data_IF_451965836804
#
_entry.id   IF_451965836804
#
_cell.length_a   1.000
_cell.length_b   1.000
_cell.length_c   1.000
_cell.angle_alpha   90.00
_cell.angle_beta   90.00
_cell.angle_gamma   90.00
#
_symmetry.space_group_name_H-M   'P 1'
#
loop_
_entity.id
_entity.type
_entity.pdbx_description
1 polymer ?
#
# COMPACT_ATOMS: atom_id res chain seq x y z
N UNK A 1 -48.72 -15.67 -0.30
CA UNK A 1 -49.43 -15.69 -1.76
C UNK A 1 -48.55 -16.03 -2.56
N UNK A 2 -48.45 -16.66 -3.34
CA UNK A 2 -49.19 -17.68 -3.95
C UNK A 2 -49.73 -17.29 -5.35
N UNK A 3 -49.19 -17.27 -6.92
CA UNK A 3 -48.95 -18.67 -7.38
C UNK A 3 -48.16 -18.27 -8.87
N UNK A 4 -47.10 -18.90 -9.34
CA UNK A 4 -46.86 -19.69 -10.11
C UNK A 4 -47.72 -20.27 -11.55
N UNK A 5 -47.04 -20.55 -12.30
CA UNK A 5 -47.97 -20.76 -13.90
C UNK A 5 -48.44 -19.77 -14.87
N UNK A 6 -47.45 -20.28 -16.03
CA UNK A 6 -47.81 -21.14 -16.97
C UNK A 6 -46.84 -20.41 -18.36
N UNK A 7 -46.87 -21.99 -19.03
CA UNK A 7 -46.24 -22.44 -19.69
C UNK A 7 -46.65 -22.36 -21.30
N UNK A 8 -46.20 -22.07 -22.32
CA UNK A 8 -46.79 -23.05 -23.67
C UNK A 8 -45.52 -22.79 -24.55
N UNK A 9 -45.93 -23.98 -25.13
CA UNK A 9 -44.98 -24.66 -26.17
C UNK A 9 -45.38 -24.76 -27.81
N UNK A 10 -44.27 -25.54 -28.53
CA UNK A 10 -44.72 -25.65 -30.22
C UNK A 10 -44.28 -24.09 -31.00
N UNK A 11 -43.58 -24.32 -32.30
CA UNK A 11 -43.00 -25.35 -32.88
C UNK A 11 -43.35 -24.27 -34.09
N UNK A 12 -42.58 -24.61 -35.50
CA UNK A 12 -41.65 -25.33 -36.22
C UNK A 12 -41.15 -25.02 -36.90
N UNK A 13 -39.49 -24.89 -37.16
CA UNK A 13 -39.66 -25.05 -38.57
C UNK A 13 -37.58 -26.30 -38.71
N UNK A 14 -37.70 -26.71 -39.62
CA UNK A 14 -36.95 -28.50 -39.69
C UNK A 14 -35.59 -28.48 -40.32
N UNK A 15 -34.61 -29.26 -40.69
CA UNK A 15 -33.45 -29.65 -40.40
C UNK A 15 -32.44 -29.99 -41.66
N UNK A 16 -30.87 -29.89 -41.81
CA UNK A 16 -30.20 -30.12 -42.30
C UNK A 16 -29.11 -30.91 -41.08
N UNK A 17 -28.18 -32.12 -41.01
CA UNK A 17 -27.86 -32.76 -41.79
C UNK A 17 -27.66 -34.54 -41.07
N UNK A 18 -28.60 -35.26 -41.79
CA UNK A 18 -28.44 -36.81 -41.51
C UNK A 18 -27.88 -37.44 -43.29
N UNK A 19 -26.78 -38.19 -43.07
CA UNK A 19 -26.10 -39.01 -44.26
C UNK A 19 -25.04 -39.78 -43.82
N UNK A 20 -24.80 -41.14 -44.39
CA UNK A 20 -24.12 -42.52 -44.14
C UNK A 20 -24.32 -42.69 -42.62
N UNK A 21 -25.05 -44.36 -42.52
CA UNK A 21 -25.07 -45.12 -43.81
C UNK A 21 -26.04 -46.04 -43.22
N UNK A 22 -27.22 -46.64 -43.92
CA UNK A 22 -27.47 -48.05 -44.21
C UNK A 22 -27.76 -48.56 -45.39
N UNK A 23 -27.25 -50.10 -45.22
CA UNK A 23 -27.76 -50.32 -46.53
C UNK A 23 -27.03 -51.95 -46.04
N UNK A 24 -28.17 -53.34 -46.26
CA UNK A 24 -28.07 -54.26 -46.06
C UNK A 24 -28.60 -55.39 -44.88
N UNK A 25 -29.92 -56.18 -45.20
CA UNK A 25 -29.86 -57.44 -45.12
C UNK A 25 -30.58 -58.21 -45.75
N UNK A 26 -30.00 -59.80 -45.84
CA UNK A 26 -30.16 -60.24 -46.81
C UNK A 26 -29.29 -61.68 -46.49
N UNK A 27 -29.67 -62.51 -45.41
CA UNK A 27 -29.66 -63.96 -45.13
C UNK A 27 -28.38 -65.02 -45.68
N UNK A 28 -28.40 -65.58 -44.72
CA UNK A 28 -28.01 -67.37 -45.19
C UNK A 28 -27.06 -67.98 -44.29
N UNK A 29 -27.03 -68.94 -44.17
CA UNK A 29 -26.94 -70.04 -42.80
C UNK A 29 -25.35 -70.01 -42.88
N UNK A 30 -24.88 -70.47 -41.55
CA UNK A 30 -23.74 -71.32 -41.11
C UNK A 30 -23.30 -70.89 -39.46
N UNK A 31 -22.90 -71.71 -38.70
CA UNK A 31 -22.37 -71.69 -37.69
C UNK A 31 -20.77 -71.35 -37.47
N UNK A 32 -20.37 -70.09 -37.03
CA UNK A 32 -19.30 -70.36 -36.21
C UNK A 32 -19.07 -69.11 -35.27
N UNK A 33 -18.31 -68.90 -34.27
CA UNK A 33 -17.98 -68.24 -32.96
C UNK A 33 -17.25 -66.79 -33.89
N UNK A 34 -18.04 -65.96 -33.49
CA UNK A 34 -16.95 -64.25 -33.33
C UNK A 34 -17.44 -63.29 -32.56
N UNK A 35 -17.35 -63.66 -30.98
CA UNK A 35 -17.49 -62.22 -30.19
C UNK A 35 -16.54 -61.64 -28.99
N UNK A 36 -15.60 -61.52 -30.49
CA UNK A 36 -14.64 -60.62 -29.97
C UNK A 36 -14.17 -59.09 -30.30
N UNK A 37 -14.78 -58.77 -31.79
CA UNK A 37 -14.94 -57.45 -31.68
C UNK A 37 -15.69 -56.35 -31.63
N UNK A 38 -16.25 -56.32 -30.20
CA UNK A 38 -17.05 -55.17 -29.63
C UNK A 38 -16.31 -54.80 -28.48
N UNK A 39 -15.66 -55.49 -27.75
CA UNK A 39 -14.81 -54.96 -26.56
C UNK A 39 -13.19 -54.64 -27.14
N UNK A 40 -12.84 -54.58 -28.06
CA UNK A 40 -11.65 -54.48 -28.45
C UNK A 40 -11.81 -52.81 -28.87
N UNK A 41 -12.27 -52.30 -29.40
CA UNK A 41 -12.92 -50.80 -29.72
C UNK A 41 -12.93 -50.00 -28.49
N UNK A 42 -13.96 -50.63 -27.94
CA UNK A 42 -13.60 -50.22 -26.43
C UNK A 42 -12.80 -49.82 -25.63
N UNK A 43 -11.67 -50.86 -25.94
CA UNK A 43 -10.46 -50.93 -25.07
C UNK A 43 -9.73 -50.07 -25.56
N UNK A 44 -9.75 -49.79 -26.96
CA UNK A 44 -8.72 -49.06 -27.55
C UNK A 44 -9.39 -47.26 -27.25
N UNK A 45 -10.89 -46.93 -27.44
CA UNK A 45 -11.49 -45.98 -27.00
C UNK A 45 -11.06 -45.05 -25.89
N UNK A 46 -10.90 -45.95 -24.84
CA UNK A 46 -11.19 -46.22 -23.47
C UNK A 46 -9.47 -45.87 -23.13
N UNK A 47 -8.42 -46.80 -23.71
CA UNK A 47 -7.26 -46.74 -23.31
C UNK A 47 -6.66 -45.37 -23.97
N UNK A 48 -7.08 -44.81 -25.15
CA UNK A 48 -6.70 -43.55 -25.65
C UNK A 48 -7.22 -42.09 -25.10
N UNK A 49 -8.33 -42.20 -24.33
CA UNK A 49 -9.00 -41.44 -23.23
C UNK A 49 -7.93 -41.55 -22.13
N UNK A 50 -7.52 -42.45 -21.79
CA UNK A 50 -6.59 -42.46 -20.51
C UNK A 50 -5.02 -41.89 -20.43
N UNK A 51 -4.90 -42.37 -21.89
CA UNK A 51 -3.31 -41.90 -22.22
C UNK A 51 -3.50 -40.45 -22.28
N UNK A 52 -4.50 -39.32 -23.06
CA UNK A 52 -4.70 -38.40 -23.11
C UNK A 52 -4.69 -37.77 -21.63
N UNK A 53 -6.01 -38.25 -20.78
CA UNK A 53 -5.98 -37.42 -19.28
C UNK A 53 -4.88 -37.50 -18.32
N UNK A 54 -3.59 -38.90 -18.66
CA UNK A 54 -2.56 -39.02 -17.95
C UNK A 54 -1.28 -37.88 -19.07
N UNK A 55 -1.37 -37.31 -19.78
CA UNK A 55 -0.67 -36.53 -20.44
C UNK A 55 -1.17 -34.97 -20.67
N UNK A 56 -2.40 -34.90 -20.39
CA UNK A 56 -2.42 -33.47 -19.70
C UNK A 56 -2.41 -33.44 -18.16
N UNK A 57 -2.59 -34.40 -17.55
CA UNK A 57 -2.21 -34.41 -15.77
C UNK A 57 -0.35 -34.10 -15.82
N UNK A 58 0.04 -34.87 -16.57
CA UNK A 58 1.53 -34.49 -16.64
C UNK A 58 1.83 -33.36 -17.18
N UNK A 59 1.33 -32.78 -18.08
CA UNK A 59 1.60 -31.30 -18.57
C UNK A 59 1.27 -30.17 -17.38
N UNK A 60 -0.21 -30.90 -16.93
CA UNK A 60 -0.47 -29.85 -15.95
C UNK A 60 0.89 -29.86 -14.46
N UNK A 61 1.14 -30.97 -14.17
CA UNK A 61 2.53 -30.96 -13.22
C UNK A 61 3.57 -30.03 -13.73
N UNK A 62 3.96 -30.17 -15.01
CA UNK A 62 4.77 -29.62 -15.65
C UNK A 62 4.48 -28.10 -15.91
N UNK A 63 3.61 -27.69 -16.21
CA UNK A 63 3.52 -26.47 -16.56
C UNK A 63 2.97 -25.31 -15.73
N UNK A 64 2.41 -26.20 -14.97
CA UNK A 64 2.21 -25.25 -13.20
C UNK A 64 3.46 -25.84 -12.57
N UNK A 65 4.59 -25.17 -12.07
CA UNK A 65 5.73 -25.24 -11.40
C UNK A 65 4.74 -25.37 -10.14
N UNK A 66 5.03 -26.55 -9.23
CA UNK A 66 4.29 -26.68 -7.63
C UNK A 66 4.93 -24.92 -7.34
N UNK A 67 4.56 -24.53 -6.76
CA UNK A 67 4.45 -23.14 -5.65
C UNK A 67 4.63 -24.46 -4.35
N UNK A 68 5.93 -24.57 -4.35
CA UNK A 68 7.10 -25.19 -3.21
C UNK A 68 6.54 -23.63 -2.13
N UNK A 69 5.29 -24.12 -1.48
CA UNK A 69 5.63 -23.05 -0.16
C UNK A 69 7.19 -22.82 0.17
N UNK A 70 7.39 -21.61 -0.34
CA UNK A 70 8.94 -20.96 0.30
C UNK A 70 8.28 -21.26 1.97
N UNK A 71 9.07 -22.23 2.37
CA UNK A 71 8.86 -22.28 3.80
C UNK A 71 8.85 -21.45 4.36
N UNK A 72 8.19 -21.08 5.63
CA UNK A 72 8.23 -20.12 6.45
C UNK A 72 10.13 -19.92 7.22
N UNK A 73 10.66 -19.07 6.63
CA UNK A 73 11.55 -18.71 7.32
C UNK A 73 11.25 -17.96 8.42
N UNK A 74 10.94 -19.07 9.73
CA UNK A 74 10.66 -18.26 10.79
C UNK A 74 12.08 -17.62 10.04
N UNK A 75 11.92 -16.19 11.36
CA UNK A 75 13.38 -15.54 11.63
C UNK A 75 12.52 -15.94 12.80
N UNK A 76 13.75 -17.26 13.28
CA UNK A 76 14.23 -17.45 14.93
C UNK A 76 15.15 -16.20 14.91
N UNK A 77 14.15 -15.17 15.84
CA UNK A 77 14.50 -13.91 16.56
C UNK A 77 15.46 -15.18 17.05
N UNK A 78 17.16 -14.12 17.44
CA UNK A 78 17.79 -14.56 18.43
C UNK A 78 17.02 -14.47 19.50
N UNK A 79 17.10 -15.46 20.38
CA UNK A 79 16.72 -15.34 21.15
C UNK A 79 17.50 -15.35 22.37
N UNK A 80 17.16 -13.48 22.74
CA UNK A 80 17.87 -12.64 23.55
C UNK A 80 17.21 -12.85 24.54
N UNK A 81 18.32 -13.66 25.50
CA UNK A 81 17.80 -14.13 27.07
C UNK A 81 17.66 -12.66 27.39
N UNK A 82 17.28 -12.16 27.22
CA UNK A 82 16.94 -10.61 28.59
C UNK A 82 15.65 -10.43 28.72
N UNK A 83 15.51 -10.56 30.16
CA UNK A 83 13.43 -10.75 30.40
C UNK A 83 13.56 -9.17 31.05
N UNK A 84 13.25 -8.97 30.12
CA UNK A 84 12.72 -7.34 29.08
C UNK A 84 12.00 -7.51 29.01
N UNK A 85 10.33 -7.79 28.80
CA UNK A 85 9.13 -7.76 27.96
C UNK A 85 9.51 -6.32 26.94
N UNK A 86 10.49 -6.47 25.61
CA UNK A 86 10.06 -5.68 24.42
C UNK A 86 8.79 -4.38 24.99
N UNK A 87 8.86 -3.26 25.17
CA UNK A 87 7.97 -2.52 25.32
C UNK A 87 7.30 -2.23 23.63
N UNK A 88 5.58 -2.77 23.78
CA UNK A 88 5.08 -2.29 22.86
C UNK A 88 4.52 -0.53 23.22
N UNK A 89 4.84 0.32 22.25
CA UNK A 89 4.74 1.42 22.38
C UNK A 89 3.32 1.78 21.71
N UNK A 90 2.35 0.95 21.12
CA UNK A 90 1.07 0.71 20.08
C UNK A 90 0.18 0.14 20.84
N UNK A 91 0.19 0.26 22.22
CA UNK A 91 -0.73 -0.47 23.14
C UNK A 91 -0.55 0.09 24.37
N UNK A 92 -1.96 0.91 24.84
CA UNK A 92 -1.56 1.87 25.26
C UNK A 92 -3.11 2.38 25.90
N UNK A 93 -3.49 3.60 26.47
CA UNK A 93 -4.31 4.51 26.47
C UNK A 93 -3.73 6.18 26.18
N UNK A 94 -5.52 6.83 26.12
CA UNK A 94 -4.91 7.92 26.19
C UNK A 94 -5.15 8.61 27.52
N UNK A 95 -4.60 9.15 28.56
CA UNK A 95 -4.46 9.71 29.42
C UNK A 95 -4.14 11.63 29.47
N UNK A 96 -5.20 11.78 29.96
CA UNK A 96 -4.86 13.32 30.40
C UNK A 96 -3.55 13.92 31.12
N UNK A 97 -3.16 14.82 30.68
CA UNK A 97 -1.35 15.41 31.12
C UNK A 97 -1.75 16.97 31.20
N UNK A 98 -1.67 17.60 32.57
CA UNK A 98 -1.61 18.94 32.62
C UNK A 98 -0.58 19.61 31.78
N UNK A 99 0.27 18.86 31.72
CA UNK A 99 1.48 19.62 31.10
C UNK A 99 1.73 20.03 29.62
N UNK A 100 0.81 19.24 29.10
CA UNK A 100 0.65 19.55 27.68
C UNK A 100 -0.41 20.66 27.22
N UNK A 101 -0.37 21.57 25.99
CA UNK A 101 0.62 20.52 24.73
C UNK A 101 2.40 20.92 25.05
N UNK A 102 3.04 19.92 24.10
CA UNK A 102 4.41 20.85 23.77
C UNK A 102 4.57 21.63 23.36
N UNK A 103 3.64 22.13 22.67
CA UNK A 103 3.83 23.72 21.80
C UNK A 103 2.64 24.78 21.51
N UNK A 104 2.70 26.03 21.77
CA UNK A 104 1.58 26.21 20.99
C UNK A 104 1.64 26.91 19.63
N UNK A 105 0.85 25.91 18.77
CA UNK A 105 0.72 26.28 17.06
C UNK A 105 0.89 27.75 16.86
N UNK A 106 0.15 28.73 17.65
CA UNK A 106 -0.18 30.19 16.95
C UNK A 106 1.33 30.56 17.41
N UNK A 107 2.52 29.95 17.96
CA UNK A 107 3.65 30.62 18.18
C UNK A 107 4.83 30.17 17.48
N UNK A 108 4.01 29.15 16.34
CA UNK A 108 5.19 28.36 15.48
C UNK A 108 4.78 29.09 14.12
N UNK A 109 6.30 29.65 13.67
CA UNK A 109 5.78 29.84 11.84
C UNK A 109 5.65 28.96 11.27
N UNK A 110 6.17 27.56 11.52
CA UNK A 110 6.13 26.39 10.21
C UNK A 110 4.58 25.43 10.57
N UNK A 111 4.01 26.16 11.45
CA UNK A 111 2.40 25.27 11.55
C UNK A 111 1.77 26.12 10.52
N UNK A 112 0.82 25.21 9.46
CA UNK A 112 0.35 25.84 8.25
C UNK A 112 -1.47 26.65 9.22
N UNK A 113 -2.02 27.63 8.93
CA UNK A 113 -2.88 27.89 9.15
C UNK A 113 -3.70 27.49 9.53
N UNK A 114 -4.16 26.20 8.68
CA UNK A 114 -5.40 25.69 8.67
C UNK A 114 -5.59 24.07 10.00
N UNK A 115 -4.18 24.29 10.52
CA UNK A 115 -3.71 23.39 11.54
C UNK A 115 -3.74 24.24 13.15
N UNK A 116 -3.74 25.67 12.67
CA UNK A 116 -4.12 26.37 14.25
C UNK A 116 -5.36 26.79 14.16
N UNK A 117 -6.25 25.26 15.01
CA UNK A 117 -7.67 25.39 15.28
C UNK A 117 -8.02 26.34 16.39
N UNK A 118 -7.17 26.75 16.99
CA UNK A 118 -7.20 27.94 18.56
C UNK A 118 -7.64 29.59 17.55
N UNK A 119 -6.59 29.31 16.72
CA UNK A 119 -6.48 31.34 15.87
C UNK A 119 -7.77 30.83 15.04
N UNK A 120 -8.19 29.79 14.50
CA UNK A 120 -9.24 29.55 13.43
C UNK A 120 -11.05 29.57 14.37
N UNK A 121 -10.27 29.63 15.62
CA UNK A 121 -11.56 30.19 16.62
C UNK A 121 -12.55 28.74 17.37
N UNK A 122 -11.86 27.71 16.94
CA UNK A 122 -12.06 26.64 18.10
C UNK A 122 -11.93 26.77 19.73
N UNK A 123 -12.98 26.79 20.75
CA UNK A 123 -12.89 27.59 21.64
C UNK A 123 -12.93 26.23 22.53
N UNK A 124 -12.69 25.16 22.77
CA UNK A 124 -12.20 24.31 23.53
C UNK A 124 -10.80 23.84 23.33
N UNK A 125 -10.25 23.41 24.54
CA UNK A 125 -8.85 23.07 24.58
C UNK A 125 -8.48 21.74 25.41
N UNK A 126 -9.60 21.25 25.95
CA UNK A 126 -8.96 19.68 26.39
C UNK A 126 -8.45 18.55 25.48
N UNK A 127 -8.70 18.94 24.59
CA UNK A 127 -7.99 18.12 23.45
C UNK A 127 -6.63 18.16 23.10
N UNK A 128 -5.91 19.15 23.90
CA UNK A 128 -4.45 19.35 23.65
C UNK A 128 -3.97 18.52 24.77
N UNK A 129 -4.60 18.24 25.73
CA UNK A 129 -4.39 18.22 27.35
C UNK A 129 -4.18 16.53 26.88
N UNK A 130 -3.89 15.62 26.15
CA UNK A 130 -3.74 14.08 26.15
C UNK A 130 -2.53 13.52 25.68
N UNK A 131 -2.30 13.05 26.48
CA UNK A 131 -0.81 11.98 26.16
C UNK A 131 -1.31 10.51 25.75
N UNK A 132 0.10 9.98 24.78
CA UNK A 132 -0.80 8.19 24.90
C UNK A 132 0.36 7.76 25.99
N UNK A 133 -0.05 6.84 26.94
CA UNK A 133 0.82 5.79 27.75
C UNK A 133 0.69 4.48 27.47
N UNK A 134 1.71 3.81 27.00
CA UNK A 134 2.18 2.29 26.77
C UNK A 134 1.35 1.85 28.24
N UNK A 135 0.81 0.06 27.87
CA UNK A 135 0.61 -0.50 29.28
C UNK A 135 1.57 -0.83 30.12
N UNK A 136 2.87 -0.88 29.55
CA UNK A 136 4.23 -1.65 30.21
C UNK A 136 5.28 -1.52 30.16
N UNK A 137 5.22 -0.11 30.21
CA UNK A 137 6.46 1.12 29.83
C UNK A 137 6.02 2.64 29.86
N UNK A 138 7.06 3.22 30.16
CA UNK A 138 6.77 5.03 30.41
C UNK A 138 7.76 5.21 28.92
N UNK A 139 7.04 6.15 28.10
CA UNK A 139 7.89 7.30 26.97
C UNK A 139 8.41 8.16 28.15
N UNK A 140 9.99 8.22 27.97
CA UNK A 140 10.51 9.28 28.17
C UNK A 140 9.61 10.78 28.14
N UNK A 141 9.67 12.09 28.58
CA UNK A 141 9.51 13.13 29.15
C UNK A 141 9.63 13.87 27.82
N UNK A 142 8.92 14.91 26.98
CA UNK A 142 9.95 15.16 25.69
C UNK A 142 10.57 16.54 26.47
N UNK A 143 11.95 16.63 26.08
CA UNK A 143 12.99 17.69 26.49
C UNK A 143 13.76 18.00 24.84
N UNK A 144 13.07 19.15 24.18
CA UNK A 144 13.56 19.68 23.25
C UNK A 144 15.26 19.88 22.93
N UNK A 145 15.22 20.56 23.75
CA UNK A 145 17.02 20.71 23.84
C UNK A 145 18.04 19.57 24.10
N UNK A 146 17.35 18.63 25.18
CA UNK A 146 17.91 17.04 24.52
C UNK A 146 17.71 16.43 23.38
N UNK A 147 16.68 16.68 22.73
CA UNK A 147 16.82 16.07 21.59
C UNK A 147 17.45 17.00 20.36
N UNK A 148 17.62 18.05 20.23
CA UNK A 148 18.48 18.79 19.68
C UNK A 148 19.93 18.59 19.82
N UNK A 149 19.83 18.71 21.19
CA UNK A 149 21.73 17.99 21.06
C UNK A 149 21.83 16.67 20.76
N UNK A 150 20.78 15.62 21.09
CA UNK A 150 21.34 14.12 20.02
C UNK A 150 20.88 14.07 18.72
N UNK A 151 20.43 14.81 17.89
CA UNK A 151 20.02 15.21 16.42
C UNK A 151 21.41 16.30 15.58
N UNK A 152 22.50 16.97 16.56
CA UNK A 152 23.20 17.78 16.05
C UNK A 152 24.05 16.84 14.93
N UNK A 153 23.98 17.93 14.01
CA UNK A 153 24.49 17.64 12.98
C UNK A 153 24.21 16.29 12.15
N UNK A 154 22.67 16.16 12.28
CA UNK A 154 21.79 15.11 11.52
C UNK A 154 20.97 15.57 10.81
N UNK A 155 20.68 14.57 9.64
CA UNK A 155 19.72 15.15 8.88
C UNK A 155 18.24 13.82 8.71
N UNK A 156 17.16 14.44 9.37
CA UNK A 156 15.15 13.59 9.30
C UNK A 156 15.09 14.14 7.74
N UNK A 157 14.42 13.08 7.69
CA UNK A 157 14.03 12.79 6.22
C UNK A 157 12.36 12.65 6.23
N UNK A 158 11.63 13.48 6.08
CA UNK A 158 9.70 13.20 6.43
C UNK A 158 9.53 12.33 4.63
N UNK A 159 9.09 11.62 4.37
CA UNK A 159 8.41 11.73 2.76
C UNK A 159 6.97 10.73 2.83
N UNK A 160 6.52 11.10 2.16
CA UNK A 160 4.70 10.67 1.98
C UNK A 160 3.32 11.63 1.29
N UNK A 161 2.78 11.49 1.88
CA UNK A 161 1.40 12.75 1.51
C UNK A 161 1.60 13.43 2.30
N UNK A 162 -0.09 14.38 2.46
CA UNK A 162 0.35 15.86 3.53
C UNK A 162 0.41 15.31 5.09
N UNK A 163 0.16 13.57 5.32
CA UNK A 163 0.09 13.86 6.77
C UNK A 163 1.41 13.51 6.87
N UNK A 164 2.62 13.10 6.48
CA UNK A 164 3.58 13.78 6.58
C UNK A 164 4.10 14.85 6.80
N UNK A 165 3.61 15.74 5.99
CA UNK A 165 3.90 16.74 5.90
C UNK A 165 3.14 17.78 7.63
N UNK A 166 1.99 17.47 8.00
CA UNK A 166 1.78 17.49 9.19
C UNK A 166 2.74 16.97 10.42
N UNK A 167 3.04 16.14 10.50
CA UNK A 167 4.15 15.44 11.68
C UNK A 167 5.44 16.14 11.21
N UNK A 168 5.91 16.83 9.73
CA UNK A 168 6.96 17.22 9.96
C UNK A 168 6.71 18.85 10.77
N UNK A 169 5.48 19.26 10.47
CA UNK A 169 5.29 20.93 10.83
C UNK A 169 5.65 20.60 12.54
N UNK A 170 4.95 19.60 12.98
CA UNK A 170 4.58 19.21 14.35
C UNK A 170 5.90 18.79 15.03
N UNK A 171 6.59 18.12 14.79
CA UNK A 171 8.14 18.26 14.87
C UNK A 171 8.87 19.11 15.09
N UNK A 172 9.05 20.09 13.84
CA UNK A 172 9.15 21.61 14.05
C UNK A 172 9.37 22.28 15.16
N UNK A 173 7.72 22.56 15.05
CA UNK A 173 7.30 23.42 16.44
C UNK A 173 7.55 22.57 17.99
N UNK A 174 7.67 21.59 18.05
CA UNK A 174 8.40 21.43 18.94
C UNK A 174 9.64 21.52 19.51
N UNK A 175 10.69 20.95 18.90
CA UNK A 175 11.67 21.04 18.68
C UNK A 175 12.00 22.80 18.53
N UNK A 176 11.27 23.65 18.25
CA UNK A 176 11.60 25.05 18.31
C UNK A 176 11.63 25.39 19.64
N UNK A 177 10.69 24.95 20.66
CA UNK A 177 10.39 25.49 22.23
C UNK A 177 11.85 25.49 22.54
N UNK A 178 12.89 24.55 22.66
CA UNK A 178 14.23 23.96 22.91
C UNK A 178 15.53 25.21 22.35
N UNK A 179 14.77 26.07 21.58
CA UNK A 179 15.75 27.05 20.86
C UNK A 179 15.77 28.30 21.45
N UNK A 180 17.12 28.85 21.68
CA UNK A 180 16.91 30.27 21.98
C UNK A 180 16.74 31.44 21.26
N UNK A 181 17.71 31.70 20.16
CA UNK A 181 17.24 32.08 19.39
C UNK A 181 16.69 31.58 17.98
N UNK A 182 14.99 32.31 17.87
CA UNK A 182 14.51 31.32 16.73
C UNK A 182 14.92 31.82 15.49
N UNK A 183 15.72 32.98 15.17
CA UNK A 183 16.00 34.00 13.76
C UNK A 183 17.07 32.42 12.97
N UNK A 184 17.59 31.31 14.00
CA UNK A 184 18.62 30.12 13.73
C UNK A 184 18.01 29.12 12.99
N UNK A 185 15.91 29.15 13.16
CA UNK A 185 15.42 28.21 12.67
C UNK A 185 14.54 29.25 11.42
N UNK A 186 14.95 28.14 9.98
CA UNK A 186 14.70 29.07 8.91
C UNK A 186 14.20 27.96 7.73
N UNK A 187 13.13 28.23 6.71
CA UNK A 187 12.83 27.79 5.57
C UNK A 187 14.49 28.13 4.78
N UNK A 188 14.91 26.84 3.93
CA UNK A 188 16.30 26.58 3.62
C UNK A 188 16.32 27.36 2.33
N UNK A 189 15.30 27.34 1.59
CA UNK A 189 15.10 28.20 0.10
C UNK A 189 13.97 29.45 0.20
N UNK A 190 14.10 29.54 1.86
CA UNK A 190 13.05 31.05 1.97
C UNK A 190 11.29 30.67 1.53
N UNK A 191 11.11 29.29 0.88
CA UNK A 191 9.65 29.01 0.51
C UNK A 191 8.35 29.14 1.49
N UNK A 192 7.24 29.56 1.02
CA UNK A 192 6.64 29.33 1.64
C UNK A 192 5.71 27.79 1.99
N UNK A 193 4.84 27.39 3.33
CA UNK A 193 4.78 26.15 3.18
C UNK A 193 3.40 26.29 2.16
N UNK A 194 3.18 25.47 1.22
CA UNK A 194 1.67 24.75 0.54
C UNK A 194 1.63 23.59 0.64
N UNK A 195 0.38 23.65 0.00
CA UNK A 195 -0.36 21.87 -0.16
C UNK A 195 0.43 21.21 -0.66
N UNK A 196 1.00 21.40 -2.37
CA UNK A 196 1.36 21.20 -3.58
C UNK A 196 2.90 21.28 -3.36
N UNK A 197 3.33 21.91 -2.32
CA UNK A 197 4.96 21.87 -2.60
C UNK A 197 5.73 20.76 -2.20
N UNK A 198 6.77 20.76 -3.08
CA UNK A 198 6.91 19.19 -3.34
C UNK A 198 8.24 18.57 -2.26
N UNK A 199 9.22 20.08 -1.76
CA UNK A 199 10.25 19.98 -1.10
C UNK A 199 10.07 21.19 -0.32
N UNK A 200 10.24 20.74 1.24
CA UNK A 200 10.48 21.97 1.79
C UNK A 200 11.94 21.44 3.07
N UNK A 201 12.66 22.23 3.77
CA UNK A 201 13.64 22.03 4.20
C UNK A 201 13.64 23.07 5.53
N UNK A 202 14.02 22.87 6.83
CA UNK A 202 13.97 23.47 7.96
C UNK A 202 15.30 23.23 8.67
N UNK A 203 15.85 24.16 8.60
CA UNK A 203 17.59 24.13 9.18
C UNK A 203 17.39 24.68 10.83
N UNK A 204 18.09 23.86 11.47
CA UNK A 204 18.46 24.22 12.73
C UNK A 204 19.73 24.79 12.87
N UNK A 205 20.24 26.19 12.44
CA UNK A 205 21.54 26.32 12.39
C UNK A 205 22.36 26.22 13.81
N UNK A 206 21.85 26.95 14.97
CA UNK A 206 22.29 26.42 16.20
C UNK A 206 23.18 24.93 16.32
N UNK A 207 22.41 23.65 15.96
CA UNK A 207 22.57 22.51 16.29
C UNK A 207 23.09 21.78 14.73
N UNK A 208 23.60 22.58 13.63
CA UNK A 208 23.25 21.88 12.20
C UNK A 208 22.14 20.91 12.29
N UNK A 209 21.14 20.81 12.41
CA UNK A 209 20.31 19.69 12.36
C UNK A 209 19.42 20.62 10.61
N UNK A 210 19.02 19.28 10.36
CA UNK A 210 17.70 19.60 9.01
C UNK A 210 17.18 18.32 9.04
N UNK A 211 15.65 18.96 9.02
CA UNK A 211 14.41 18.46 9.01
C UNK A 211 13.51 18.71 7.23
N UNK A 212 13.79 18.01 6.52
CA UNK A 212 13.40 17.72 5.47
C UNK A 212 11.77 17.05 5.28
N UNK A 213 11.37 17.45 4.35
CA UNK A 213 9.93 16.95 3.26
C UNK A 213 10.00 17.11 2.10
N UNK A 214 9.75 15.60 1.91
CA UNK A 214 9.67 15.64 0.59
C UNK A 214 8.41 15.20 0.31
N UNK A 215 7.19 15.28 -0.77
CA UNK A 215 6.31 15.35 -1.23
C UNK A 215 6.53 14.16 -2.31
N UNK A 216 5.84 12.60 -1.59
CA UNK A 216 5.81 11.75 -2.55
C UNK A 216 4.44 10.38 -2.02
N UNK A 217 3.07 11.43 -2.26
CA UNK A 217 1.91 11.10 -2.27
C UNK A 217 1.95 9.17 -2.00
N UNK A 218 1.97 8.60 -3.36
CA UNK A 218 2.20 7.22 -3.61
C UNK A 218 3.51 6.50 -2.95
N UNK A 219 4.79 7.01 -2.82
CA UNK A 219 5.66 6.27 -2.41
C UNK A 219 6.68 6.15 -3.98
N UNK A 220 5.42 5.85 -5.20
CA UNK A 220 6.03 5.29 -6.26
C UNK A 220 5.97 6.36 -7.62
N UNK A 221 5.83 6.44 -8.83
CA UNK A 221 6.09 7.04 -10.16
C UNK A 221 5.32 7.57 -10.56
N UNK A 222 4.76 9.11 -10.33
CA UNK A 222 3.42 9.03 -11.16
C UNK A 222 3.99 9.68 -12.73
N UNK A 223 2.99 8.97 -13.68
CA UNK A 223 3.35 9.36 -15.09
C UNK A 223 2.61 10.24 -15.87
N UNK A 224 2.47 10.11 -17.14
CA UNK A 224 1.51 10.59 -18.53
C UNK A 224 0.69 9.43 -18.59
N UNK A 225 -0.48 9.55 -19.09
CA UNK A 225 -1.32 8.37 -19.78
C UNK A 225 -0.29 8.23 -21.11
N UNK A 226 -0.36 6.54 -21.33
CA UNK A 226 0.59 6.22 -22.48
C UNK A 226 -0.54 6.67 -24.05
N UNK A 227 0.05 6.61 -24.99
CA UNK A 227 -0.43 7.05 -26.39
C UNK A 227 -1.38 6.87 -26.39
N UNK A 228 -2.04 5.43 -26.39
CA UNK A 228 -3.07 4.41 -26.84
C UNK A 228 -3.99 4.18 -25.80
N UNK A 229 -3.80 5.00 -24.44
CA UNK A 229 -4.79 4.59 -23.45
C UNK A 229 -5.88 5.04 -23.45
N UNK A 230 -7.25 4.44 -23.27
CA UNK A 230 -8.69 4.89 -23.11
C UNK A 230 -8.75 6.28 -22.27
N UNK A 231 -9.97 7.80 -23.01
CA UNK A 231 -9.81 8.42 -23.25
C UNK A 231 -10.12 9.15 -21.62
N UNK A 232 -10.54 7.48 -20.37
CA UNK A 232 -10.98 7.97 -19.38
C UNK A 232 -10.06 8.10 -18.59
N UNK A 233 -8.64 7.67 -19.08
CA UNK A 233 -6.98 7.29 -18.34
C UNK A 233 -6.18 8.71 -19.00
N UNK A 234 -6.20 9.59 -17.77
CA UNK A 234 -5.89 11.06 -18.09
C UNK A 234 -4.05 11.15 -17.31
N UNK A 235 -3.56 10.09 -16.64
CA UNK A 235 -2.73 9.98 -15.44
C UNK A 235 -2.20 8.26 -15.27
N UNK A 236 -1.18 7.84 -15.12
CA UNK A 236 -0.68 6.38 -14.51
C UNK A 236 0.33 6.94 -13.08
N UNK A 237 -0.26 5.66 -12.39
CA UNK A 237 0.75 5.80 -11.46
C UNK A 237 1.73 4.18 -11.61
N UNK A 238 3.30 4.41 -11.99
CA UNK A 238 3.95 3.31 -12.05
C UNK A 238 4.30 2.73 -10.65
N UNK A 239 3.69 1.43 -10.65
CA UNK A 239 3.50 0.92 -8.81
C UNK A 239 4.50 -0.13 -8.44
N UNK A 240 5.52 -0.19 -9.91
CA UNK A 240 6.86 -1.04 -9.95
C UNK A 240 8.37 0.14 -10.07
N UNK A 241 8.24 1.43 -9.95
CA UNK A 241 8.95 2.18 -9.88
C UNK A 241 9.00 3.04 -8.46
N UNK A 242 9.76 3.08 -8.11
CA UNK A 242 9.84 4.75 -7.04
C UNK A 242 9.83 5.59 -7.48
N UNK A 243 9.47 7.10 -6.80
CA UNK A 243 9.40 8.00 -7.05
C UNK A 243 10.88 8.26 -7.94
N UNK A 244 10.26 9.23 -8.49
CA UNK A 244 12.15 10.07 -9.60
C UNK A 244 12.67 10.32 -8.21
N UNK A 245 12.49 11.33 -7.56
CA UNK A 245 13.16 12.40 -6.44
C UNK A 245 13.62 11.22 -5.22
N UNK A 246 13.21 9.70 -5.63
CA UNK A 246 14.09 8.95 -4.29
C UNK A 246 15.36 8.77 -3.88
N UNK A 247 16.52 9.28 -4.73
CA UNK A 247 17.80 9.94 -4.51
C UNK A 247 18.10 10.59 -3.46
N UNK A 248 17.34 11.67 -3.32
CA UNK A 248 16.97 13.00 -2.51
C UNK A 248 16.66 12.84 -0.84
N UNK A 249 16.46 10.76 -0.71
CA UNK A 249 16.24 10.59 0.48
C UNK A 249 17.54 10.02 1.43
N UNK A 250 18.60 9.45 0.45
CA UNK A 250 19.42 8.42 0.36
C UNK A 250 20.39 8.82 1.97
N UNK A 251 20.84 9.89 1.83
CA UNK A 251 21.93 10.57 2.82
C UNK A 251 21.12 11.29 4.18
N UNK A 252 20.59 10.49 4.66
CA UNK A 252 19.67 10.84 5.89
C UNK A 252 19.69 10.13 7.10
N UNK A 253 19.90 10.37 8.34
CA UNK A 253 20.10 10.00 9.54
C UNK A 253 19.01 8.91 9.86
N UNK A 254 17.78 9.85 9.85
CA UNK A 254 16.40 9.14 9.93
C UNK A 254 15.30 9.27 8.64
N UNK A 255 14.48 8.02 8.28
CA UNK A 255 13.72 8.30 7.50
C UNK A 255 12.30 7.88 7.73
N UNK A 256 11.24 8.83 7.95
CA UNK A 256 9.83 8.79 8.22
C UNK A 256 9.34 8.48 6.70
N UNK A 257 9.02 7.51 6.43
CA UNK A 257 7.57 7.16 5.24
C UNK A 257 6.24 7.42 5.36
N UNK A 258 5.16 7.69 4.99
CA UNK A 258 3.87 7.39 4.80
C UNK A 258 3.45 7.10 3.07
N UNK A 259 2.26 6.44 3.35
CA UNK A 259 1.54 6.15 2.29
C UNK A 259 0.36 5.84 2.83
N UNK A 260 -0.87 5.98 2.56
CA UNK A 260 -2.14 5.16 2.32
C UNK A 260 -3.50 6.25 1.99
N UNK A 261 -3.13 7.77 2.45
CA UNK A 261 -4.43 8.35 2.70
C UNK A 261 -5.00 8.70 0.97
N UNK A 262 -4.14 8.71 0.05
CA UNK A 262 -4.52 9.03 -1.19
C UNK A 262 -4.95 7.43 -2.08
N UNK A 263 -4.70 6.33 -1.40
CA UNK A 263 -5.44 5.22 -2.12
C UNK A 263 -6.60 5.19 -2.04
N UNK A 264 -7.53 5.42 -2.51
CA UNK A 264 -9.12 5.48 -2.87
C UNK A 264 -9.58 5.67 -3.91
N UNK A 265 -10.29 5.16 -4.52
CA UNK A 265 -11.31 5.17 -6.04
C UNK A 265 -11.10 6.76 -5.83
N UNK A 266 -11.58 7.56 -5.30
CA UNK A 266 -11.85 9.44 -6.05
C UNK A 266 -10.26 9.93 -5.65
N UNK A 267 -9.50 9.24 -5.54
CA UNK A 267 -8.11 10.03 -5.38
C UNK A 267 -7.23 9.18 -6.74
N UNK A 268 -7.91 8.16 -7.04
CA UNK A 268 -7.05 7.72 -8.27
C UNK A 268 -7.88 7.20 -9.31
N UNK A 269 -8.94 6.62 -9.65
CA UNK A 269 -9.58 6.37 -10.83
C UNK A 269 -10.64 7.38 -11.06
N UNK A 270 -11.66 7.84 -9.93
CA UNK A 270 -12.75 9.05 -10.32
C UNK A 270 -11.61 10.23 -10.78
N UNK A 271 -10.53 10.53 -10.72
CA UNK A 271 -9.43 10.98 -11.69
C UNK A 271 -8.84 11.40 -12.67
N UNK A 272 -8.70 9.58 -13.40
CA UNK A 272 -8.50 9.21 -14.35
C UNK A 272 -7.16 8.57 -13.97
N UNK A 273 -6.40 8.81 -12.80
CA UNK A 273 -5.26 7.72 -12.52
C UNK A 273 -5.23 6.12 -12.78
N UNK A 274 -4.66 5.56 -13.36
CA UNK A 274 -4.74 4.17 -13.10
C UNK A 274 -3.22 3.53 -12.98
N UNK A 275 -2.87 1.92 -12.74
CA UNK A 275 -1.76 1.88 -12.27
C UNK A 275 -0.79 0.99 -14.12
N UNK A 276 0.56 1.26 -13.56
CA UNK A 276 1.13 0.89 -14.73
C UNK A 276 2.06 0.09 -13.83
N UNK A 277 2.54 -1.03 -14.62
CA UNK A 277 3.51 -2.38 -14.64
C UNK A 277 4.25 -2.71 -15.96
N UNK A 278 5.51 -2.54 -15.87
CA UNK A 278 6.19 -2.64 -16.99
C UNK A 278 5.81 -2.55 -18.41
N UNK A 279 5.45 -1.37 -18.25
CA UNK A 279 4.79 -0.44 -19.38
C UNK A 279 3.60 -0.93 -19.86
N UNK A 280 2.71 -1.61 -19.18
CA UNK A 280 1.26 -2.52 -19.44
C UNK A 280 0.43 -1.37 -18.27
N UNK A 281 -0.69 -0.93 -19.00
CA UNK A 281 -1.94 -0.23 -18.19
C UNK A 281 -2.70 -1.87 -17.66
N UNK A 282 -3.26 -1.08 -15.73
CA UNK A 282 -3.93 -2.00 -15.41
C UNK A 282 -5.08 -1.68 -14.67
N UNK A 283 -6.28 -1.77 -15.80
CA UNK A 283 -7.76 -0.78 -15.54
C UNK A 283 -8.77 -1.56 -14.97
N UNK A 284 -8.39 -2.82 -14.09
CA UNK A 284 -9.06 -3.36 -13.31
C UNK A 284 -8.50 -4.01 -12.01
N UNK A 285 -7.12 -3.16 -11.49
CA UNK A 285 -6.40 -4.03 -10.64
C UNK A 285 -6.67 -3.21 -9.40
N UNK A 286 -7.45 -4.05 -8.22
CA UNK A 286 -8.33 -3.57 -7.00
C UNK A 286 -6.88 -2.85 -6.43
N UNK A 287 -7.58 -1.67 -5.56
CA UNK A 287 -6.29 -0.24 -5.24
C UNK A 287 -5.42 -0.97 -4.03
N UNK A 288 -5.59 -2.39 -3.27
CA UNK A 288 -5.21 -3.16 -2.18
C UNK A 288 -4.08 -3.64 -2.98
N UNK A 289 -4.05 -4.54 -4.06
CA UNK A 289 -3.13 -5.75 -4.75
C UNK A 289 -2.38 -4.14 -5.04
N UNK A 290 -2.41 -2.95 -5.64
CA UNK A 290 -1.32 -2.24 -6.26
C UNK A 290 -0.90 -1.54 -4.74
N UNK A 291 -1.07 -1.18 -4.09
CA UNK A 291 -0.85 -0.57 -2.59
C UNK A 291 0.18 -1.79 -2.17
N UNK A 292 0.02 -2.78 -1.95
CA UNK A 292 0.76 -3.83 -1.68
C UNK A 292 2.13 -3.97 -2.40
N UNK A 293 2.06 -3.79 -4.00
CA UNK A 293 3.05 -3.97 -4.80
C UNK A 293 3.85 -2.25 -4.57
N UNK A 294 3.23 -1.45 -4.70
CA UNK A 294 4.25 0.09 -4.22
C UNK A 294 4.92 -0.22 -3.06
N UNK A 295 4.25 -0.77 -2.05
CA UNK A 295 5.21 -1.20 -0.46
C UNK A 295 6.22 -1.49 -0.56
N UNK A 296 5.98 -2.94 -1.31
CA UNK A 296 7.28 -4.28 -2.22
C UNK A 296 7.96 -3.59 -2.99
N UNK A 297 7.68 -2.68 -3.71
CA UNK A 297 8.43 -1.66 -4.73
C UNK A 297 9.43 -1.08 -3.75
N UNK A 298 8.91 -0.21 -3.00
CA UNK A 298 9.90 0.56 -1.56
C UNK A 298 10.46 -0.04 -0.90
N UNK A 299 9.57 -1.47 -0.25
CA UNK A 299 10.75 -2.22 0.47
C UNK A 299 12.09 -2.66 -0.32
N UNK A 300 11.86 -2.70 -1.21
CA UNK A 300 13.13 -3.52 -2.31
C UNK A 300 13.92 -2.60 -2.52
N UNK A 301 12.98 -1.05 -2.35
CA UNK A 301 14.51 -0.17 -2.86
C UNK A 301 15.08 -0.23 -1.46
N UNK A 302 14.50 0.40 0.00
CA UNK A 302 15.05 0.50 1.14
C UNK A 302 16.28 -0.66 1.47
N UNK A 303 16.12 -1.97 1.45
CA UNK A 303 17.05 -3.13 1.34
C UNK A 303 18.37 -3.14 0.15
N UNK A 304 18.03 -2.34 -0.53
CA UNK A 304 18.91 -2.39 -1.97
C UNK A 304 19.84 -0.67 -1.72
N UNK A 305 19.05 -0.01 -1.43
CA UNK A 305 19.55 1.45 -1.19
C UNK A 305 19.93 2.36 -0.19
N UNK A 306 19.86 1.72 0.91
CA UNK A 306 19.48 2.16 2.01
C UNK A 306 20.72 2.10 3.16
N UNK A 307 21.53 2.53 3.52
CA UNK A 307 22.38 2.01 4.51
C UNK A 307 21.98 1.49 6.03
N UNK A 308 21.68 0.58 6.51
CA UNK A 308 21.09 0.17 7.74
C UNK A 308 22.11 0.92 9.27
N UNK A 309 23.61 1.15 9.01
CA UNK A 309 24.02 0.89 9.81
C UNK A 309 24.07 2.46 10.03
N UNK A 310 24.20 3.54 8.76
CA UNK A 310 23.68 5.01 9.32
C UNK A 310 22.03 5.67 9.81
N UNK A 311 21.19 4.91 8.77
CA UNK A 311 19.68 5.44 8.47
C UNK A 311 19.12 4.39 9.59
N UNK A 312 18.38 5.16 10.27
CA UNK A 312 17.09 4.37 10.83
C UNK A 312 15.69 4.88 9.70
N UNK A 313 15.31 3.64 9.24
CA UNK A 313 14.17 3.92 8.85
C UNK A 313 12.63 3.45 9.31
N UNK A 314 11.43 4.40 9.56
CA UNK A 314 10.40 4.43 9.94
C UNK A 314 9.31 4.10 8.83
N UNK A 315 8.27 4.01 8.74
CA UNK A 315 6.98 3.67 8.02
C UNK A 315 5.42 3.92 9.09
N UNK A 316 5.15 5.46 8.97
CA UNK A 316 4.38 5.35 9.53
C UNK A 316 2.58 4.84 9.06
N UNK A 317 1.60 4.05 10.10
CA UNK A 317 0.91 3.77 9.55
C UNK A 317 -0.49 4.62 9.42
N UNK A 318 -1.12 4.12 8.54
CA UNK A 318 -2.66 4.55 8.16
C UNK A 318 -3.47 5.36 9.20
N UNK A 319 -3.92 6.56 9.12
CA UNK A 319 -4.48 7.43 9.67
C UNK A 319 -6.17 7.58 9.45
N UNK A 320 -6.63 7.26 10.45
CA UNK A 320 -8.39 7.17 10.94
C UNK A 320 -8.75 8.84 10.49
N UNK A 321 -9.78 8.51 9.87
CA UNK A 321 -11.11 9.82 9.52
C UNK A 321 -11.87 9.60 9.76
N UNK A 322 -12.80 10.52 10.64
CA UNK A 322 -13.86 10.49 11.37
C UNK A 322 -14.58 11.69 10.83
N UNK A 323 -15.72 11.18 10.46
CA UNK A 323 -16.83 12.15 9.36
C UNK A 323 -17.93 12.27 11.01
N UNK A 324 -18.33 13.52 11.17
CA UNK A 324 -19.93 13.44 11.46
C UNK A 324 -20.91 14.04 10.59
N UNK A 325 -21.86 13.13 9.74
CA UNK A 325 -22.48 13.10 9.15
C UNK A 325 -23.58 14.57 10.06
N UNK A 326 -23.97 15.24 9.37
CA UNK A 326 -25.02 15.94 9.78
C UNK A 326 -26.43 15.90 9.07
N UNK A 327 -27.27 15.57 10.11
CA UNK A 327 -28.49 15.00 9.37
C UNK A 327 -28.89 16.64 9.29
N UNK A 328 -29.31 16.79 8.10
CA UNK A 328 -29.84 18.26 7.39
C UNK A 328 -31.29 18.55 8.02
#
# INVERSE_FOLDING_TARGET
MVDSFNHWSFGHLRPFVKKVLSFGKGVLKGHCKFWIFQSFNGVIVVGSLLSFLLAMAYAYVILIPRFQPVMNNRYETPHFNSSVSECNYFDGNWIQDESYPLYDASQCPFAERGFNCLANGRRDRGYTKWRWKPKNCEIPRFNAREILEKMRGKRIVFVGDSLSRTQWESLICMLMTGVEDKRSVYEINGNKITKQIRFLGVRFSSFDLRIDFYRSIFLVQPGPAPRRAPKRVKSTLKIDKLDDIRNEWIDSDILLFNSGHWWTPSKLFEMGCYFLIGGSLKLGMPITTAFERALLTWASWINTTINANRTSVFFRTFESSHWRYAHA
#
